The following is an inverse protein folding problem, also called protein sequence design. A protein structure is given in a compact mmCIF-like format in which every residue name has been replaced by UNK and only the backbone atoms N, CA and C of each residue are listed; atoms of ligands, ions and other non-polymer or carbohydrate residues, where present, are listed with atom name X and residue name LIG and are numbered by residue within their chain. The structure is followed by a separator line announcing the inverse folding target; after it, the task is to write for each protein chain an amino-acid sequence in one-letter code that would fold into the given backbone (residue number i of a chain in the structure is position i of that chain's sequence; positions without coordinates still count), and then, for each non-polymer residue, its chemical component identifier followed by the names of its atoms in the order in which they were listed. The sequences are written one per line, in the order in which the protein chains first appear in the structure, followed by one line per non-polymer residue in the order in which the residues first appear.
data_IF_780942449663
#
_entry.id   IF_780942449663
#
_cell.length_a   1.000
_cell.length_b   1.000
_cell.length_c   1.000
_cell.angle_alpha   90.00
_cell.angle_beta   90.00
_cell.angle_gamma   90.00
#
_symmetry.space_group_name_H-M   'P 1'
#
loop_
_entity.id
_entity.type
_entity.pdbx_description
1 polymer ?
#
# COMPACT_ATOMS: atom_id res chain seq x y z
N UNK A 1 -12.09 -38.23 23.42
CA UNK A 1 -11.40 -38.76 24.73
C UNK A 1 -11.36 -37.49 25.82
N UNK A 2 -11.13 -37.00 27.00
CA UNK A 2 -11.48 -35.75 27.67
C UNK A 2 -10.68 -34.67 27.49
N UNK A 3 -10.92 -33.57 26.62
CA UNK A 3 -10.12 -32.48 26.24
C UNK A 3 -10.01 -32.07 27.34
N UNK A 4 -8.93 -31.95 27.99
CA UNK A 4 -7.70 -31.20 28.97
C UNK A 4 -7.71 -30.05 28.61
N UNK A 5 -7.63 -28.91 29.48
CA UNK A 5 -7.47 -27.71 29.58
C UNK A 5 -5.84 -27.56 29.00
N UNK A 6 -5.01 -28.07 29.70
CA UNK A 6 -3.75 -28.46 28.88
C UNK A 6 -3.64 -28.68 27.51
N UNK A 7 -4.07 -29.73 26.79
CA UNK A 7 -4.33 -29.68 25.64
C UNK A 7 -5.06 -28.49 24.81
N UNK A 8 -5.80 -27.95 25.29
CA UNK A 8 -6.50 -26.43 24.74
C UNK A 8 -5.62 -25.56 24.74
N UNK A 9 -4.77 -25.48 25.65
CA UNK A 9 -3.56 -24.39 25.39
C UNK A 9 -2.44 -24.94 25.00
N UNK A 10 -2.06 -26.50 24.86
CA UNK A 10 -1.18 -26.51 23.35
C UNK A 10 -1.39 -26.39 22.33
N UNK A 11 -2.65 -26.67 21.99
CA UNK A 11 -3.43 -26.50 20.59
C UNK A 11 -3.52 -25.02 20.22
N UNK A 12 -3.86 -24.02 21.39
CA UNK A 12 -3.47 -22.62 21.30
C UNK A 12 -2.61 -21.67 20.92
N UNK A 13 -1.41 -22.29 21.77
CA UNK A 13 -0.30 -21.55 21.51
C UNK A 13 0.66 -21.72 20.47
N UNK A 14 0.02 -23.38 19.47
CA UNK A 14 0.75 -23.46 18.40
C UNK A 14 -0.06 -22.86 17.29
N UNK A 15 -1.51 -22.29 17.10
CA UNK A 15 -2.42 -21.80 16.43
C UNK A 15 -2.57 -20.22 16.13
N UNK A 16 -2.51 -19.74 17.93
CA UNK A 16 -3.19 -18.55 18.19
C UNK A 16 -4.78 -18.79 17.59
N UNK A 17 -5.50 -19.35 17.90
CA UNK A 17 -6.61 -19.43 17.21
C UNK A 17 -7.38 -19.04 19.61
N UNK A 18 -8.47 -19.13 18.99
CA UNK A 18 -9.59 -18.78 20.07
C UNK A 18 -9.40 -19.60 21.13
N UNK A 19 -9.69 -19.41 22.47
CA UNK A 19 -9.57 -20.35 23.24
C UNK A 19 -10.63 -21.77 23.15
N UNK A 20 -11.73 -21.06 23.02
CA UNK A 20 -13.31 -21.87 22.69
C UNK A 20 -13.17 -22.69 21.00
N UNK A 21 -12.67 -21.63 20.07
CA UNK A 21 -12.24 -22.71 19.04
C UNK A 21 -11.28 -23.88 19.20
N UNK A 22 -10.44 -23.50 19.79
CA UNK A 22 -9.02 -24.66 20.20
C UNK A 22 -9.68 -25.49 21.16
N UNK A 23 -11.07 -25.66 21.75
CA UNK A 23 -11.82 -26.72 22.89
C UNK A 23 -12.81 -27.21 22.01
N UNK A 24 -13.53 -26.54 21.04
CA UNK A 24 -14.00 -27.04 20.50
C UNK A 24 -13.95 -28.30 18.97
N UNK A 25 -12.79 -27.79 18.48
CA UNK A 25 -11.67 -28.62 17.26
C UNK A 25 -11.11 -29.85 18.25
N UNK A 26 -10.56 -29.57 19.53
CA UNK A 26 -9.90 -31.00 20.13
C UNK A 26 -11.10 -31.40 20.35
N UNK A 27 -12.41 -31.41 20.82
CA UNK A 27 -13.85 -32.35 20.86
C UNK A 27 -14.18 -32.91 19.96
N UNK A 28 -13.94 -32.37 18.47
CA UNK A 28 -14.38 -32.76 17.81
C UNK A 28 -13.50 -33.63 16.94
N UNK A 29 -12.42 -34.02 17.42
CA UNK A 29 -11.30 -34.08 16.68
C UNK A 29 -10.39 -35.48 17.74
N UNK A 30 -11.53 -35.76 19.24
CA UNK A 30 -10.96 -36.66 19.92
C UNK A 30 -10.28 -36.03 20.43
N UNK A 31 -9.57 -34.86 20.29
CA UNK A 31 -8.02 -34.51 20.93
C UNK A 31 -6.90 -34.79 20.52
N UNK A 32 -7.11 -35.05 18.90
CA UNK A 32 -5.98 -35.10 17.77
C UNK A 32 -5.39 -33.89 17.90
N UNK A 33 -4.52 -33.44 18.12
CA UNK A 33 -4.09 -32.00 17.67
C UNK A 33 -4.06 -31.46 16.27
N UNK A 34 -3.03 -32.44 15.40
CA UNK A 34 -2.81 -32.36 14.16
C UNK A 34 -4.42 -32.44 13.26
N UNK A 35 -5.01 -32.86 13.46
CA UNK A 35 -6.38 -32.87 13.10
C UNK A 35 -7.85 -31.80 13.40
N UNK A 36 -7.16 -31.18 14.72
CA UNK A 36 -7.42 -30.03 14.98
C UNK A 36 -7.37 -28.68 14.47
N UNK A 37 -5.61 -28.61 14.10
CA UNK A 37 -5.42 -27.53 13.01
C UNK A 37 -6.09 -27.82 11.68
N UNK A 38 -5.92 -28.50 11.33
CA UNK A 38 -7.13 -28.91 9.68
C UNK A 38 -8.16 -28.37 10.05
N UNK A 39 -8.92 -28.67 11.07
CA UNK A 39 -10.15 -28.11 11.59
C UNK A 39 -10.50 -26.99 11.65
N UNK A 40 -9.63 -25.90 12.38
CA UNK A 40 -9.41 -24.81 12.91
C UNK A 40 -9.21 -23.90 11.30
N UNK A 41 -8.19 -24.47 10.54
CA UNK A 41 -7.77 -23.98 9.28
C UNK A 41 -9.21 -23.84 8.21
N UNK A 42 -10.21 -24.87 8.35
CA UNK A 42 -11.14 -24.93 7.86
C UNK A 42 -12.38 -24.19 8.43
N UNK A 43 -12.07 -23.73 9.83
CA UNK A 43 -13.27 -22.70 10.29
C UNK A 43 -12.74 -21.29 10.22
N UNK A 44 -11.41 -21.28 10.07
CA UNK A 44 -10.60 -20.22 10.01
C UNK A 44 -11.18 -19.22 8.42
N UNK A 45 -10.96 -20.16 7.12
CA UNK A 45 -11.52 -19.97 5.78
C UNK A 45 -13.24 -19.15 6.14
N UNK A 46 -13.97 -20.00 6.87
CA UNK A 46 -15.19 -19.62 6.91
C UNK A 46 -15.38 -18.07 7.74
N UNK A 47 -14.79 -18.00 8.63
CA UNK A 47 -14.41 -16.72 9.70
C UNK A 47 -13.60 -15.68 9.06
N UNK A 48 -13.21 -15.89 7.83
CA UNK A 48 -12.46 -15.08 7.13
C UNK A 48 -13.74 -14.54 6.06
N UNK A 49 -13.77 -15.28 5.57
CA UNK A 49 -15.56 -15.24 4.90
C UNK A 49 -16.41 -14.34 5.32
N UNK A 50 -16.84 -14.18 6.10
CA UNK A 50 -17.85 -13.83 6.75
C UNK A 50 -17.69 -12.58 7.24
N UNK A 51 -16.54 -12.00 7.26
CA UNK A 51 -16.08 -10.43 7.70
C UNK A 51 -15.43 -9.99 6.10
N UNK A 52 -15.17 -10.42 5.03
CA UNK A 52 -14.72 -9.81 4.19
C UNK A 52 -16.02 -9.02 3.30
N UNK A 53 -17.27 -8.66 3.62
CA UNK A 53 -17.89 -7.51 3.53
C UNK A 53 -17.53 -6.55 4.47
N UNK A 54 -16.84 -6.49 5.52
CA UNK A 54 -16.95 -5.20 6.47
C UNK A 54 -16.00 -4.66 5.62
N UNK A 55 -16.11 -3.07 5.90
CA UNK A 55 -15.17 -2.04 5.43
C UNK A 55 -13.47 -2.15 5.71
N UNK A 56 -12.52 -2.31 5.39
CA UNK A 56 -11.05 -2.28 5.69
C UNK A 56 -10.21 -1.33 5.01
N UNK A 57 -10.38 -0.14 5.53
CA UNK A 57 -9.75 1.12 4.87
C UNK A 57 -8.58 1.95 5.64
N UNK A 58 -8.53 0.46 7.06
CA UNK A 58 -6.69 1.57 7.83
C UNK A 58 -5.45 0.57 6.83
N UNK A 59 -4.75 0.33 7.57
CA UNK A 59 -3.38 -0.93 7.63
C UNK A 59 -2.45 -0.37 7.42
N UNK A 60 -1.53 -1.12 6.32
CA UNK A 60 -0.56 -0.41 6.50
C UNK A 60 0.18 -0.79 4.96
N UNK A 61 1.10 0.08 4.69
CA UNK A 61 2.21 0.34 3.41
C UNK A 61 3.37 -0.40 4.06
N UNK A 62 3.89 -1.33 3.03
CA UNK A 62 5.63 -1.31 3.55
C UNK A 62 6.13 -1.57 2.19
N UNK A 63 7.06 -0.98 2.03
CA UNK A 63 8.49 -1.16 0.96
C UNK A 63 9.62 -1.93 1.01
N UNK A 64 9.92 -2.67 0.03
CA UNK A 64 11.89 -3.75 0.15
C UNK A 64 12.52 -2.89 -0.19
N UNK A 65 13.76 -3.87 -0.68
CA UNK A 65 14.46 -2.96 -1.58
C UNK A 65 15.43 -3.98 -1.75
N UNK A 66 15.92 -4.69 -2.87
CA UNK A 66 16.86 -5.34 -2.92
C UNK A 66 18.57 -5.19 -2.44
N UNK A 67 19.10 -5.92 -1.25
CA UNK A 67 20.49 -5.44 -1.21
C UNK A 67 21.17 -4.28 -2.44
N UNK A 68 20.97 -4.05 -3.63
CA UNK A 68 22.07 -3.73 -4.37
C UNK A 68 20.81 -2.96 -4.84
N UNK A 69 19.48 -2.53 -4.33
CA UNK A 69 19.15 -1.66 -4.74
C UNK A 69 18.30 -1.69 -6.39
N UNK A 70 18.58 -2.61 -6.50
CA UNK A 70 17.94 -2.76 -8.85
C UNK A 70 16.35 -3.55 -8.49
N UNK A 71 15.96 -3.56 -7.04
CA UNK A 71 14.98 -4.00 -7.47
C UNK A 71 14.26 -3.50 -6.02
N UNK A 72 12.80 -3.00 -6.31
CA UNK A 72 12.06 -2.68 -5.39
C UNK A 72 10.75 -3.21 -5.38
N UNK A 73 10.07 -3.66 -3.91
CA UNK A 73 8.57 -3.78 -3.97
C UNK A 73 7.61 -3.52 -3.11
N UNK A 74 6.46 -2.92 -3.25
CA UNK A 74 5.28 -2.69 -2.09
C UNK A 74 4.26 -3.29 -2.44
N UNK A 75 3.64 -3.28 -0.76
CA UNK A 75 2.27 -3.66 -0.38
C UNK A 75 1.62 -3.05 0.58
N UNK A 76 0.40 -2.58 -0.33
CA UNK A 76 -0.94 -2.30 1.10
C UNK A 76 -1.28 -3.55 1.44
N UNK A 77 -1.63 -4.26 2.95
CA UNK A 77 -2.12 -4.55 3.63
C UNK A 77 -3.19 -4.02 4.32
N UNK A 78 -4.84 -4.12 3.90
CA UNK A 78 -5.60 -3.42 5.14
C UNK A 78 -6.30 -3.76 6.32
N UNK A 79 -7.02 -3.37 7.12
CA UNK A 79 -7.39 -3.71 8.46
C UNK A 79 -8.49 -2.87 8.39
N UNK A 80 -9.56 -3.58 9.42
CA UNK A 80 -10.56 -2.33 9.83
C UNK A 80 -10.15 -1.68 10.99
N UNK A 81 -9.40 -1.59 11.37
CA UNK A 81 -8.59 -0.57 12.40
C UNK A 81 -7.33 -0.23 12.12
N UNK A 82 -6.95 1.18 12.86
CA UNK A 82 -5.66 1.53 12.84
C UNK A 82 -4.85 0.83 14.07
N UNK A 83 -5.73 -0.17 15.10
CA UNK A 83 -5.12 -0.91 16.45
C UNK A 83 -4.38 -1.73 15.92
N UNK A 84 -4.80 -2.38 14.44
CA UNK A 84 -4.37 -3.79 14.30
C UNK A 84 -2.91 -3.29 13.59
N UNK A 85 -2.72 -1.91 12.35
CA UNK A 85 -1.94 -1.16 11.89
C UNK A 85 -0.37 -1.20 13.02
N UNK A 86 -1.04 -0.81 14.35
CA UNK A 86 0.00 -0.78 15.37
C UNK A 86 0.45 -2.41 16.04
N UNK A 87 0.21 -3.31 15.51
CA UNK A 87 0.36 -4.93 16.06
C UNK A 87 1.52 -5.00 15.64
N UNK A 88 2.38 -4.85 16.11
CA UNK A 88 3.59 -6.03 16.15
C UNK A 88 3.90 -7.40 15.17
N UNK A 89 2.67 -8.11 15.42
CA UNK A 89 2.67 -9.22 14.63
C UNK A 89 2.13 -9.02 12.75
N UNK A 90 1.60 -8.01 12.78
CA UNK A 90 0.83 -7.30 11.41
C UNK A 90 1.93 -6.65 10.87
N UNK A 91 2.23 -5.61 11.73
CA UNK A 91 3.47 -4.93 10.87
C UNK A 91 4.67 -5.76 10.45
N UNK A 92 5.28 -6.84 11.27
CA UNK A 92 6.09 -7.68 10.68
C UNK A 92 5.46 -8.55 9.00
N UNK A 93 4.08 -9.38 9.40
CA UNK A 93 3.79 -9.93 8.14
C UNK A 93 3.61 -8.99 7.33
N UNK A 94 3.34 -7.83 7.54
CA UNK A 94 3.21 -6.80 6.07
C UNK A 94 4.48 -6.43 5.21
N UNK A 95 5.60 -6.23 6.59
CA UNK A 95 7.14 -6.25 5.88
C UNK A 95 7.48 -7.45 5.16
N UNK A 96 7.23 -8.85 6.13
CA UNK A 96 7.63 -9.75 5.08
C UNK A 96 6.75 -10.13 3.51
N UNK A 97 5.64 -9.74 3.57
CA UNK A 97 5.06 -9.82 2.40
C UNK A 97 5.74 -8.87 1.44
N UNK A 98 6.17 -7.59 1.76
CA UNK A 98 6.94 -6.36 1.02
C UNK A 98 8.03 -7.33 0.26
N UNK A 99 9.16 -8.09 1.29
CA UNK A 99 10.36 -8.87 0.90
C UNK A 99 9.81 -10.10 0.49
N UNK A 100 8.50 -10.59 0.33
CA UNK A 100 7.87 -11.86 -0.61
C UNK A 100 8.35 -11.50 -1.61
N UNK A 101 7.23 -9.83 -2.08
CA UNK A 101 7.13 -9.31 -3.58
C UNK A 101 8.27 -9.39 -4.33
N UNK A 102 9.49 -9.14 -3.61
CA UNK A 102 10.53 -8.60 -4.32
C UNK A 102 10.86 -9.92 -4.82
N UNK A 103 10.49 -11.42 -4.52
CA UNK A 103 10.93 -12.60 -5.02
C UNK A 103 9.60 -12.96 -6.24
N UNK A 104 8.64 -12.06 -6.57
CA UNK A 104 7.60 -12.64 -7.06
C UNK A 104 8.16 -12.72 -9.10
N UNK A 105 7.83 -13.17 -9.71
CA UNK A 105 7.51 -13.26 -11.22
C UNK A 105 6.50 -12.58 -12.17
N UNK A 106 5.53 -12.56 -10.90
CA UNK A 106 4.17 -12.13 -11.88
C UNK A 106 3.58 -11.06 -10.87
N UNK A 107 3.19 -10.35 -11.50
CA UNK A 107 1.86 -9.45 -10.59
C UNK A 107 0.56 -9.77 -10.59
N UNK A 108 0.47 -10.94 -11.04
CA UNK A 108 -1.20 -11.80 -10.19
C UNK A 108 -1.08 -11.60 -8.48
N UNK A 109 -2.68 -10.93 -8.56
CA UNK A 109 -2.48 -11.01 -7.01
C UNK A 109 -2.94 -12.50 -6.69
N UNK A 110 -3.86 -13.22 -7.30
CA UNK A 110 -4.14 -14.64 -7.34
C UNK A 110 -2.49 -15.51 -7.74
N UNK A 111 -1.61 -15.53 -7.70
CA UNK A 111 -0.54 -16.01 -7.78
C UNK A 111 0.44 -15.55 -6.40
N UNK A 112 0.53 -14.12 -5.99
CA UNK A 112 1.17 -13.69 -5.24
C UNK A 112 0.43 -14.34 -3.91
N UNK A 113 -0.76 -14.49 -4.00
CA UNK A 113 -1.92 -14.99 -2.87
C UNK A 113 -1.54 -16.42 -2.86
N UNK A 114 -0.98 -17.60 -3.51
CA UNK A 114 -0.15 -19.11 -3.53
C UNK A 114 0.64 -18.89 -3.10
N UNK A 115 1.41 -17.79 -3.07
CA UNK A 115 3.39 -17.52 -3.31
C UNK A 115 3.60 -18.79 -1.67
N UNK A 116 4.81 -19.50 -1.53
CA UNK A 116 4.82 -20.23 -0.11
C UNK A 116 5.05 -18.90 0.87
N UNK A 117 4.68 -19.26 1.84
CA UNK A 117 5.02 -18.11 2.93
C UNK A 117 4.71 -18.81 4.85
N UNK A 118 5.75 -18.53 5.35
CA UNK A 118 5.41 -19.06 6.70
C UNK A 118 5.44 -20.72 7.39
N UNK A 119 5.82 -21.67 6.18
CA UNK A 119 5.14 -22.98 5.84
C UNK A 119 3.65 -23.16 5.68
N UNK A 120 3.05 -22.18 5.00
CA UNK A 120 1.77 -22.30 4.40
C UNK A 120 2.01 -21.34 3.06
N UNK A 121 0.56 -21.03 2.78
CA UNK A 121 0.89 -19.63 1.33
C UNK A 121 0.11 -18.40 2.20
N UNK A 122 0.14 -17.37 0.74
CA UNK A 122 -0.16 -15.86 1.85
C UNK A 122 -1.73 -15.96 2.30
N UNK A 123 -2.31 -16.68 1.56
CA UNK A 123 -3.53 -16.79 1.76
C UNK A 123 -3.84 -17.65 3.30
N UNK A 124 -3.17 -18.34 3.57
CA UNK A 124 -3.53 -18.93 4.84
C UNK A 124 -2.88 -18.26 5.75
N UNK A 125 -1.98 -17.24 5.08
CA UNK A 125 -1.08 -16.82 6.88
C UNK A 125 -2.55 -15.46 7.20
N UNK A 126 -2.57 -15.02 5.70
CA UNK A 126 -3.37 -13.69 5.85
C UNK A 126 -5.52 -14.03 6.69
N UNK A 127 -5.82 -15.62 6.23
CA UNK A 127 -6.65 -16.12 6.75
C UNK A 127 -6.41 -16.47 8.64
N UNK A 128 -5.29 -16.81 8.99
CA UNK A 128 -4.69 -16.97 10.21
C UNK A 128 -5.08 -16.17 11.42
N UNK A 129 -4.24 -14.73 10.56
CA UNK A 129 -4.13 -13.34 11.14
C UNK A 129 -5.75 -12.82 11.33
N UNK A 130 -6.71 -12.86 10.41
CA UNK A 130 -7.94 -12.78 10.43
C UNK A 130 -8.76 -13.29 11.75
N UNK A 131 -8.55 -14.90 11.51
CA UNK A 131 -9.27 -15.60 12.32
C UNK A 131 -8.62 -15.41 14.11
N UNK A 132 -7.42 -14.74 14.17
CA UNK A 132 -6.67 -14.57 15.52
C UNK A 132 -7.05 -13.41 15.99
N UNK A 133 -7.30 -12.32 15.07
CA UNK A 133 -7.39 -10.75 15.43
C UNK A 133 -8.92 -10.72 15.45
N UNK A 134 -9.96 -11.32 14.41
CA UNK A 134 -11.06 -10.92 14.12
C UNK A 134 -11.75 -9.74 13.34
N UNK A 135 -10.50 -9.30 12.88
CA UNK A 135 -11.04 -8.16 12.13
C UNK A 135 -10.61 -8.51 10.16
N UNK A 136 -11.64 -8.65 9.43
CA UNK A 136 -11.48 -8.11 7.96
C UNK A 136 -9.97 -7.34 7.69
N UNK A 137 -9.20 -8.01 7.00
CA UNK A 137 -7.81 -8.02 6.37
C UNK A 137 -7.83 -8.56 4.86
N UNK A 138 -7.11 -7.63 4.03
CA UNK A 138 -6.66 -7.79 2.66
C UNK A 138 -5.79 -7.81 2.44
N UNK A 139 -4.95 -8.26 1.37
CA UNK A 139 -3.87 -7.85 0.77
C UNK A 139 -4.55 -7.01 -0.57
N UNK A 140 -3.92 -5.47 -0.27
CA UNK A 140 -4.86 -5.03 -1.02
C UNK A 140 -5.01 -4.78 -2.39
N UNK A 141 -2.89 -4.21 -2.61
CA UNK A 141 -2.55 -4.21 -3.86
C UNK A 141 -0.95 -4.38 -3.68
N UNK A 142 -0.40 -4.97 -4.63
CA UNK A 142 1.39 -4.91 -4.21
C UNK A 142 1.91 -4.69 -5.57
N UNK A 143 3.34 -3.89 -5.89
CA UNK A 143 3.76 -3.84 -7.04
C UNK A 143 5.42 -4.09 -6.63
N UNK A 144 5.93 -4.93 -8.15
CA UNK A 144 7.62 -4.73 -7.88
C UNK A 144 8.12 -3.95 -9.08
N UNK A 145 8.53 -3.72 -9.13
CA UNK A 145 10.14 -2.74 -9.83
C UNK A 145 11.37 -3.55 -10.18
N UNK A 146 11.54 -3.66 -11.28
CA UNK A 146 13.20 -4.26 -11.50
C UNK A 146 14.12 -4.09 -12.71
N UNK A 147 13.84 -2.62 -13.63
CA UNK A 147 14.12 -2.30 -14.90
C UNK A 147 15.62 -2.03 -14.83
N UNK A 148 16.21 -2.41 -15.40
CA UNK A 148 17.38 -2.23 -15.90
C UNK A 148 18.09 -1.09 -16.00
N UNK A 149 18.91 -0.73 -15.17
CA UNK A 149 19.89 0.82 -15.09
C UNK A 149 18.88 1.85 -14.39
N UNK A 150 18.30 1.31 -13.28
CA UNK A 150 17.41 1.77 -12.35
C UNK A 150 17.88 1.34 -11.43
N UNK A 151 18.52 3.03 -10.01
CA UNK A 151 18.13 2.33 -8.77
C UNK A 151 17.36 3.24 -8.27
N UNK A 152 16.59 1.97 -7.10
CA UNK A 152 15.54 2.07 -6.19
C UNK A 152 16.12 3.00 -5.18
N UNK A 153 14.66 3.60 -4.99
CA UNK A 153 15.16 3.89 -3.16
C UNK A 153 13.32 4.18 -2.90
N UNK A 154 12.91 4.66 -1.20
CA UNK A 154 12.33 4.34 -0.92
C UNK A 154 11.61 5.39 0.59
N UNK A 155 10.23 5.96 0.61
CA UNK A 155 10.25 6.17 2.06
C UNK A 155 8.85 5.98 2.29
N UNK A 156 9.22 5.43 3.44
CA UNK A 156 7.73 5.26 4.65
C UNK A 156 7.22 7.05 5.50
N UNK A 157 6.09 6.96 5.05
CA UNK A 157 5.50 8.22 6.24
C UNK A 157 4.31 7.78 7.39
N UNK A 158 4.18 8.55 8.11
CA UNK A 158 3.58 8.28 8.96
C UNK A 158 3.26 6.85 9.70
N UNK A 159 4.22 5.97 9.67
CA UNK A 159 4.86 4.96 10.01
C UNK A 159 4.10 3.87 9.22
N UNK A 160 3.75 3.91 8.48
CA UNK A 160 3.21 3.16 7.31
C UNK A 160 1.76 3.57 6.54
N UNK A 161 1.11 4.50 6.65
CA UNK A 161 0.29 5.31 6.23
C UNK A 161 0.18 5.58 4.89
N UNK A 162 1.70 6.13 4.30
CA UNK A 162 2.15 6.46 3.08
C UNK A 162 3.49 5.55 3.30
N UNK A 163 3.46 4.61 1.89
CA UNK A 163 5.10 4.21 1.41
C UNK A 163 5.08 4.47 -0.29
N UNK A 164 6.41 4.74 -0.70
CA UNK A 164 6.57 5.14 -1.54
C UNK A 164 7.70 5.10 -2.19
N UNK A 165 7.58 4.59 -3.43
CA UNK A 165 9.21 3.76 -4.06
C UNK A 165 9.56 5.01 -5.42
N UNK A 166 10.83 5.08 -5.85
CA UNK A 166 10.86 5.73 -6.93
C UNK A 166 12.22 5.00 -7.66
N UNK A 167 11.87 5.05 -9.06
CA UNK A 167 13.64 4.50 -9.43
C UNK A 167 13.71 6.47 -10.51
N UNK A 168 15.39 5.80 -10.85
CA UNK A 168 15.73 6.97 -11.04
C UNK A 168 17.17 5.63 -11.92
N UNK A 169 16.88 6.39 -13.10
CA UNK A 169 18.09 5.74 -14.30
C UNK A 169 18.80 6.23 -13.69
N UNK A 170 20.31 5.70 -13.64
CA UNK A 170 21.45 5.87 -13.36
C UNK A 170 22.72 4.59 -13.38
N UNK A 171 24.23 5.38 -13.87
CA UNK A 171 25.18 4.40 -13.36
C UNK A 171 25.82 4.57 -12.55
N UNK A 172 25.23 5.22 -10.98
CA UNK A 172 25.10 5.46 -9.62
C UNK A 172 24.97 4.72 -9.03
N UNK A 173 25.71 4.63 -7.85
CA UNK A 173 25.38 3.51 -7.13
C UNK A 173 24.41 3.84 -5.75
N UNK A 174 23.88 3.03 -5.28
CA UNK A 174 22.57 3.67 -4.09
C UNK A 174 23.26 4.55 -2.74
N UNK A 175 24.45 4.45 -2.72
CA UNK A 175 25.15 5.40 -1.53
C UNK A 175 25.76 6.64 -2.35
N UNK A 176 25.85 6.55 -3.57
CA UNK A 176 26.07 8.08 -3.99
C UNK A 176 24.55 8.72 -4.41
N UNK A 177 23.52 8.25 -4.62
CA UNK A 177 22.24 9.10 -4.58
C UNK A 177 21.40 8.79 -3.59
N UNK A 178 21.80 8.59 -2.17
CA UNK A 178 20.66 8.56 -1.06
C UNK A 178 20.12 9.60 -0.71
N UNK A 179 20.77 10.92 -0.88
CA UNK A 179 20.13 12.05 0.00
C UNK A 179 19.55 12.50 -1.38
N UNK A 180 19.44 12.69 -2.79
CA UNK A 180 19.23 12.83 -3.63
C UNK A 180 17.14 11.70 -3.87
N UNK A 181 17.90 10.59 -3.67
CA UNK A 181 16.33 9.79 -3.90
C UNK A 181 15.65 9.35 -2.30
N UNK A 182 16.15 9.74 -1.49
CA UNK A 182 15.19 9.78 -0.32
C UNK A 182 14.40 11.31 -0.34
N UNK A 183 15.00 12.32 -0.88
CA UNK A 183 14.18 14.08 -1.46
C UNK A 183 13.35 13.69 -2.44
N UNK A 184 13.43 12.95 -3.19
CA UNK A 184 12.53 12.29 -4.01
C UNK A 184 11.43 11.73 -3.41
N UNK A 185 11.75 10.93 -2.92
CA UNK A 185 10.84 9.97 -2.18
C UNK A 185 9.82 10.50 -1.38
N UNK A 186 10.45 12.11 -1.01
CA UNK A 186 9.71 12.69 0.52
C UNK A 186 8.68 13.48 -0.66
N UNK A 187 8.91 13.97 -1.73
CA UNK A 187 8.87 14.67 -2.16
C UNK A 187 6.94 14.15 -2.83
N UNK A 188 7.31 13.04 -3.40
CA UNK A 188 6.40 11.89 -3.97
C UNK A 188 5.55 12.00 -2.69
N UNK A 189 5.49 11.60 -1.32
CA UNK A 189 4.78 11.16 -0.22
C UNK A 189 3.83 12.42 -0.28
N UNK A 190 4.69 13.35 -0.18
CA UNK A 190 4.04 14.89 0.38
C UNK A 190 3.13 15.43 -0.85
N UNK A 191 3.83 15.44 -2.20
CA UNK A 191 2.90 16.18 -3.11
C UNK A 191 2.01 15.52 -4.13
N UNK A 192 1.95 13.65 -3.71
CA UNK A 192 1.02 12.69 -4.59
C UNK A 192 1.29 12.81 -5.96
N UNK A 193 2.05 13.63 -7.05
CA UNK A 193 2.39 13.40 -7.73
C UNK A 193 1.42 12.01 -8.71
N UNK A 194 1.12 11.89 -9.81
CA UNK A 194 -0.07 11.16 -10.57
C UNK A 194 1.22 10.20 -11.76
N UNK A 195 2.52 11.25 -12.16
CA UNK A 195 2.30 10.64 -13.65
C UNK A 195 4.24 10.91 -12.93
N UNK A 196 5.40 10.69 -13.70
CA UNK A 196 6.18 11.05 -13.69
C UNK A 196 6.87 12.54 -14.26
N UNK A 197 6.24 11.97 -15.60
CA UNK A 197 6.54 12.84 -16.86
C UNK A 197 5.50 13.38 -17.57
N UNK A 198 5.68 14.29 -18.15
CA UNK A 198 4.10 14.72 -19.16
C UNK A 198 3.86 13.88 -20.44
N UNK A 199 5.01 12.74 -20.83
CA UNK A 199 4.91 11.65 -21.22
C UNK A 199 3.84 10.51 -21.34
N UNK A 200 4.18 10.13 -20.28
CA UNK A 200 3.23 9.11 -19.54
C UNK A 200 1.99 9.48 -18.91
N UNK A 201 1.32 10.73 -19.38
CA UNK A 201 0.06 11.00 -19.13
C UNK A 201 -1.32 10.10 -19.93
N UNK A 202 -1.67 9.69 -19.16
CA UNK A 202 -3.10 8.77 -19.75
C UNK A 202 -3.74 10.13 -20.79
N UNK A 203 -3.66 9.60 -22.16
CA UNK A 203 -4.79 10.48 -23.39
C UNK A 203 -6.21 10.54 -22.63
N UNK A 204 -6.39 9.42 -22.08
CA UNK A 204 -8.08 9.60 -21.81
C UNK A 204 -8.31 10.43 -20.16
N UNK A 205 -7.80 10.41 -19.45
CA UNK A 205 -7.22 11.00 -18.12
C UNK A 205 -6.81 12.81 -18.84
N UNK A 206 -6.09 12.82 -19.64
CA UNK A 206 -5.52 14.15 -20.00
C UNK A 206 -7.16 15.02 -20.69
N UNK A 207 -7.84 14.59 -21.49
CA UNK A 207 -9.21 15.08 -22.47
C UNK A 207 -10.18 14.81 -21.03
N UNK A 208 -10.26 14.25 -19.91
CA UNK A 208 -11.48 14.43 -19.14
C UNK A 208 -11.06 14.99 -18.09
N UNK A 209 -9.78 15.59 -18.27
CA UNK A 209 -9.01 16.62 -17.03
C UNK A 209 -9.37 18.20 -17.93
N UNK A 210 -9.24 18.19 -19.36
CA UNK A 210 -9.36 19.64 -19.60
C UNK A 210 -11.10 19.75 -20.23
N UNK A 211 -11.84 18.67 -19.94
CA UNK A 211 -13.12 18.84 -19.89
C UNK A 211 -13.59 19.56 -18.82
N UNK A 212 -12.99 18.69 -17.61
CA UNK A 212 -13.16 19.55 -15.94
C UNK A 212 -12.69 20.65 -15.60
N UNK A 213 -11.33 21.58 -16.19
CA UNK A 213 -11.15 22.99 -16.45
C UNK A 213 -12.03 23.70 -17.56
N UNK A 214 -12.25 23.31 -18.38
CA UNK A 214 -13.16 24.02 -19.15
C UNK A 214 -14.23 24.03 -18.41
N UNK A 215 -14.93 23.52 -17.96
CA UNK A 215 -16.43 23.83 -17.53
C UNK A 215 -15.92 24.39 -16.12
N UNK A 216 -14.86 24.27 -15.46
CA UNK A 216 -14.47 25.00 -14.19
C UNK A 216 -14.66 26.79 -14.77
N UNK A 217 -14.17 26.84 -15.35
CA UNK A 217 -13.58 28.25 -15.93
C UNK A 217 -14.86 28.58 -16.58
N UNK A 218 -16.14 28.19 -17.14
CA UNK A 218 -17.25 28.71 -17.68
C UNK A 218 -18.15 28.71 -16.36
N UNK A 219 -17.83 27.85 -15.30
CA UNK A 219 -18.37 28.25 -13.95
C UNK A 219 -18.17 29.47 -13.04
N UNK A 220 -16.77 29.46 -13.52
CA UNK A 220 -16.09 30.89 -12.47
C UNK A 220 -16.51 32.04 -13.57
N UNK A 221 -17.69 31.90 -14.90
CA UNK A 221 -18.32 32.94 -15.33
C UNK A 221 -16.98 33.62 -16.63
N UNK A 222 -16.55 32.75 -16.91
CA UNK A 222 -15.25 32.90 -18.19
C UNK A 222 -16.70 32.80 -19.65
N UNK A 223 -16.52 33.91 -20.10
CA UNK A 223 -17.44 33.61 -21.63
C UNK A 223 -16.21 32.72 -22.18
N UNK A 224 -16.89 31.64 -23.52
CA UNK A 224 -16.49 30.66 -24.13
C UNK A 224 -15.44 31.09 -24.80
N UNK A 225 -15.29 32.02 -25.79
CA UNK A 225 -13.92 32.57 -26.08
C UNK A 225 -12.88 32.89 -25.68
N UNK A 226 -13.33 32.99 -24.68
CA UNK A 226 -11.94 33.65 -23.79
C UNK A 226 -11.28 32.13 -22.47
N UNK A 227 -12.66 30.95 -22.21
CA UNK A 227 -11.90 29.75 -22.12
C UNK A 227 -11.11 28.98 -23.01
N UNK A 228 -11.30 29.16 -23.96
CA UNK A 228 -10.29 28.69 -25.42
C UNK A 228 -9.02 28.92 -25.37
N UNK A 229 -8.77 30.28 -24.90
CA UNK A 229 -7.82 31.28 -24.98
C UNK A 229 -7.00 30.64 -23.66
N UNK A 230 -7.59 30.59 -23.00
CA UNK A 230 -7.41 30.23 -21.16
C UNK A 230 -6.75 29.07 -20.81
N UNK A 231 -7.65 27.98 -21.25
CA UNK A 231 -7.37 26.58 -21.08
C UNK A 231 -6.20 25.86 -21.34
N UNK A 232 -5.49 26.15 -22.62
CA UNK A 232 -3.69 25.81 -23.04
C UNK A 232 -3.09 26.21 -21.52
N UNK A 233 -3.15 27.42 -21.00
CA UNK A 233 -2.48 27.70 -19.66
C UNK A 233 -3.13 27.12 -18.33
N UNK A 234 -4.22 26.86 -18.52
CA UNK A 234 -4.62 25.95 -17.16
C UNK A 234 -4.26 24.79 -16.68
N UNK A 235 -4.30 23.72 -18.31
CA UNK A 235 -3.83 22.37 -18.63
C UNK A 235 -2.08 22.67 -18.60
N UNK A 236 -0.98 23.87 -18.64
CA UNK A 236 -0.26 23.56 -18.13
C UNK A 236 -0.12 23.35 -16.97
N UNK A 237 -0.95 24.43 -15.83
CA UNK A 237 -0.71 24.06 -14.87
C UNK A 237 -0.63 22.96 -14.28
N UNK A 238 -1.94 22.17 -14.51
CA UNK A 238 -2.49 20.98 -13.84
C UNK A 238 -1.51 20.06 -14.55
N UNK A 239 -0.70 20.08 -15.07
CA UNK A 239 0.25 19.15 -16.07
C UNK A 239 1.77 19.13 -14.64
N UNK A 240 1.80 20.39 -14.36
CA UNK A 240 3.23 20.95 -12.91
C UNK A 240 2.44 20.75 -11.42
N UNK A 241 1.38 20.14 -11.58
CA UNK A 241 0.81 19.54 -10.51
C UNK A 241 0.93 18.24 -10.46
N UNK A 242 0.84 17.69 -11.54
CA UNK A 242 0.46 16.03 -11.37
C UNK A 242 1.93 15.54 -12.12
N UNK A 243 3.01 16.13 -12.91
CA UNK A 243 3.68 15.75 -13.40
C UNK A 243 4.89 15.49 -11.93
N UNK A 244 5.77 14.19 -11.44
CA UNK A 244 6.73 15.02 -11.04
C UNK A 244 8.09 15.81 -10.81
N UNK A 245 8.41 15.72 -12.13
CA UNK A 245 9.78 16.03 -13.00
C UNK A 245 9.06 17.66 -12.77
N UNK A 246 8.32 18.45 -12.87
CA UNK A 246 7.49 19.55 -13.13
C UNK A 246 7.16 20.35 -11.96
N UNK A 247 6.65 19.56 -10.79
CA UNK A 247 6.56 20.17 -9.38
C UNK A 247 7.74 21.13 -8.61
N UNK A 248 7.22 21.71 -8.10
CA UNK A 248 8.34 22.70 -7.21
C UNK A 248 8.94 21.68 -6.29
N UNK A 249 10.09 22.16 -5.66
CA UNK A 249 10.62 20.79 -4.83
C UNK A 249 10.38 21.61 -3.40
N UNK A 250 9.76 20.50 -2.86
CA UNK A 250 9.30 21.05 -1.82
C UNK A 250 10.49 21.37 -0.54
N UNK A 251 11.76 21.41 -0.65
CA UNK A 251 12.98 21.59 0.13
C UNK A 251 13.37 22.28 -0.32
N UNK A 252 13.53 23.12 -1.53
CA UNK A 252 13.59 24.45 -1.95
C UNK A 252 12.74 24.79 -3.59
N UNK A 253 11.58 25.88 -3.53
CA UNK A 253 11.05 25.65 -4.13
C UNK A 253 11.02 26.96 -5.46
N UNK A 254 12.23 26.93 -5.29
CA UNK A 254 13.10 28.53 -6.34
C UNK A 254 13.22 27.51 -7.63
N UNK A 255 13.21 25.87 -7.48
CA UNK A 255 13.58 24.86 -8.49
C UNK A 255 12.45 23.73 -8.18
N UNK A 256 12.06 23.16 -10.03
CA UNK A 256 11.49 22.52 -10.12
C UNK A 256 12.40 20.67 -9.63
N UNK A 257 11.91 19.38 -9.68
CA UNK A 257 12.84 18.08 -8.99
C UNK A 257 13.12 17.68 -10.63
N UNK A 258 13.06 18.40 -11.64
CA UNK A 258 13.86 17.90 -12.91
C UNK A 258 15.11 18.94 -12.68
N UNK A 259 14.88 19.97 -12.23
CA UNK A 259 16.26 20.87 -11.90
C UNK A 259 17.10 20.71 -11.07
N UNK A 260 16.35 20.29 -9.33
CA UNK A 260 17.44 18.95 -8.75
C UNK A 260 17.91 18.44 -8.83
N UNK A 261 16.92 17.34 -9.92
CA UNK A 261 18.23 16.26 -10.21
C UNK A 261 18.99 15.85 -10.88
N UNK A 262 19.14 17.19 -11.99
CA UNK A 262 20.04 17.63 -12.87
C UNK A 262 21.12 18.11 -12.16
N UNK A 263 21.04 19.30 -11.05
CA UNK A 263 22.05 19.77 -10.44
C UNK A 263 22.31 18.35 -9.64
N UNK A 264 22.36 17.62 -9.07
CA UNK A 264 22.66 16.18 -8.21
C UNK A 264 23.63 15.46 -9.54
N UNK A 265 23.02 15.38 -10.50
CA UNK A 265 23.60 14.61 -11.62
C UNK A 265 24.80 15.22 -11.80
N UNK A 266 24.85 16.59 -11.85
CA UNK A 266 26.29 17.64 -12.39
C UNK A 266 27.10 17.12 -11.38
N UNK A 267 26.93 17.44 -10.65
CA UNK A 267 27.84 16.99 -9.07
C UNK A 267 28.27 16.28 -9.31
N UNK A 268 27.75 14.72 -9.40
CA UNK A 268 28.09 13.39 -9.34
C UNK A 268 28.65 13.21 -10.65
N UNK A 269 29.11 13.76 -12.12
CA UNK A 269 29.74 13.55 -12.90
C UNK A 269 28.69 12.34 -13.52
N UNK A 270 27.60 12.02 -12.94
CA UNK A 270 26.32 10.73 -13.13
C UNK A 270 25.11 10.96 -14.49
N UNK A 271 24.85 10.76 -15.23
CA UNK A 271 23.47 11.01 -15.51
C UNK A 271 22.44 10.65 -14.77
N UNK A 272 21.59 11.29 -14.40
CA UNK A 272 20.21 10.89 -13.71
C UNK A 272 18.61 11.00 -14.07
N UNK A 273 18.15 10.03 -14.20
CA UNK A 273 16.73 11.02 -14.48
C UNK A 273 15.43 9.95 -14.05
N UNK A 274 14.99 10.70 -12.88
CA UNK A 274 13.47 9.77 -12.45
C UNK A 274 12.70 9.39 -13.62
N UNK A 275 12.65 7.86 -13.35
CA UNK A 275 11.95 7.18 -14.36
C UNK A 275 10.30 6.29 -13.91
N UNK A 276 11.02 6.02 -12.97
CA UNK A 276 9.36 5.24 -12.20
C UNK A 276 9.49 5.84 -10.71
N UNK A 277 7.93 5.84 -10.46
CA UNK A 277 7.63 6.41 -9.21
C UNK A 277 6.08 5.31 -8.87
N UNK A 278 6.37 4.73 -7.15
CA UNK A 278 4.58 4.94 -6.90
C UNK A 278 4.53 5.60 -5.37
N UNK A 279 3.28 5.83 -5.24
CA UNK A 279 3.07 6.34 -3.68
C UNK A 279 1.77 5.30 -3.57
N UNK A 280 1.55 5.13 -2.60
CA UNK A 280 0.50 4.00 -1.89
C UNK A 280 0.19 4.97 -0.48
N UNK A 281 -0.89 5.24 -0.48
CA UNK A 281 -1.79 5.32 0.70
C UNK A 281 -2.99 4.56 1.31
N UNK A 282 -2.96 4.75 2.51
CA UNK A 282 -3.57 3.09 3.02
C UNK A 282 -4.86 3.81 2.55
N UNK A 283 -5.88 2.77 2.22
CA UNK A 283 -7.29 3.32 2.40
C UNK A 283 -7.30 4.12 1.54
N UNK A 284 -6.99 4.66 0.63
CA UNK A 284 -6.66 4.96 -0.65
C UNK A 284 -7.88 4.91 -1.70
N UNK A 285 -9.22 5.94 -1.88
CA UNK A 285 -10.20 5.20 -2.63
C UNK A 285 -11.03 4.74 -2.22
N UNK A 286 -11.07 3.99 -0.87
CA UNK A 286 -12.19 3.25 0.00
C UNK A 286 -12.86 4.40 0.90
N UNK A 287 -14.36 4.30 0.54
CA UNK A 287 -15.22 4.94 1.30
C UNK A 287 -15.09 4.70 2.96
N UNK A 288 -14.55 5.31 3.86
CA UNK A 288 -14.67 5.32 5.31
C UNK A 288 -15.79 5.61 5.83
N UNK A 289 -16.55 4.39 6.84
CA UNK A 289 -18.00 4.42 7.39
C UNK A 289 -18.14 5.39 8.13
N UNK A 290 -18.37 6.60 8.03
CA UNK A 290 -18.56 7.79 9.40
C UNK A 290 -19.75 6.92 10.16
N UNK A 291 -19.37 6.55 11.80
CA UNK A 291 -20.49 5.68 12.65
C UNK A 291 -20.20 7.07 13.69
N UNK A 292 -21.57 7.33 13.89
CA UNK A 292 -21.85 8.36 15.00
C UNK A 292 -22.01 7.29 16.16
N UNK A 293 -21.26 7.69 16.99
CA UNK A 293 -20.93 6.93 18.53
C UNK A 293 -22.25 6.97 19.34
N UNK A 294 -22.70 8.23 19.07
CA UNK A 294 -24.12 8.73 20.14
C UNK A 294 -25.07 8.20 19.40
N UNK A 295 -25.30 8.21 18.29
CA UNK A 295 -26.39 7.72 17.62
C UNK A 295 -26.30 6.03 17.78
N UNK A 296 -24.88 5.25 17.86
CA UNK A 296 -25.12 3.92 18.00
C UNK A 296 -25.74 3.33 19.36
N UNK A 297 -24.99 4.03 20.49
CA UNK A 297 -25.45 4.04 21.92
C UNK A 297 -26.74 4.18 22.12
N UNK A 298 -27.65 5.10 21.45
CA UNK A 298 -29.01 5.27 21.64
C UNK A 298 -29.85 3.89 21.16
N UNK A 299 -29.18 3.85 19.85
CA UNK A 299 -29.89 2.45 19.39
C UNK A 299 -29.40 1.19 19.85
N UNK A 300 -28.82 1.16 20.42
CA UNK A 300 -28.73 -0.05 21.76
C UNK A 300 -29.71 -0.10 22.58
N UNK A 301 -29.60 1.26 23.56
CA UNK A 301 -30.31 1.58 24.20
C UNK A 301 -31.79 1.92 24.14
N UNK A 302 -32.38 1.26 22.92
CA UNK A 302 -33.84 1.25 22.03
C UNK A 302 -34.17 2.84 22.69
N UNK A 303 -33.40 3.92 22.60
CA UNK A 303 -33.90 5.43 22.11
C UNK A 303 -33.50 5.96 20.42
#
# INVERSE_FOLDING_TARGET
MAVTAKLVKELRDKTGAGMMDCKNALVETDGDIDKAIDVLREKGLSKAAKKADRIAAEGLVRVALSEDHKEAAVVEVNSETDFVAKNPEFIEFVENLAKLALTTKNTSMEDFMAMSFDGGTVQEALTGKISKIGENMNIRRFQKFATPGTVYTDYIHGGGTIGVIVGIKTDADAAEIETLGKDVAMQVASMSPRFVNDNEVDHKWLEDEKEIARQTLINEGKPENLVEKILPGKMKSVLKEVCLVDQKFVKNSDQTVEEYVAESAKALGKDMAVTEMVRYEVGEGIEKKEEDFAAEVAAQMGK
#
